data_IF_532488069265
#
_entry.id   IF_532488069265
#
_cell.length_a   1.000
_cell.length_b   1.000
_cell.length_c   1.000
_cell.angle_alpha   90.00
_cell.angle_beta   90.00
_cell.angle_gamma   90.00
#
_symmetry.space_group_name_H-M   'P 1'
#
loop_
_entity.id
_entity.type
_entity.pdbx_description
1 polymer ?
#
# COMPACT_ATOMS: atom_id res chain seq x y z
N UNK A 1 -12.11 14.81 42.27
CA UNK A 1 -10.96 14.86 42.09
C UNK A 1 -11.10 13.43 41.32
N UNK A 2 -11.33 12.14 41.80
CA UNK A 2 -11.26 10.80 41.33
C UNK A 2 -11.94 10.93 40.24
N UNK A 3 -13.23 11.76 39.65
CA UNK A 3 -13.94 11.52 38.94
C UNK A 3 -13.74 11.82 36.92
N UNK A 4 -12.56 13.41 37.77
CA UNK A 4 -12.35 14.06 36.49
C UNK A 4 -11.10 13.10 35.71
N UNK A 5 -10.60 12.41 36.81
CA UNK A 5 -9.15 11.57 35.97
C UNK A 5 -10.03 10.09 34.96
N UNK A 6 -11.14 9.82 35.40
CA UNK A 6 -12.28 9.07 34.68
C UNK A 6 -12.25 9.48 33.48
N UNK A 7 -12.74 10.62 33.26
CA UNK A 7 -12.93 11.62 32.07
C UNK A 7 -12.20 11.56 30.94
N UNK A 8 -10.90 11.60 31.66
CA UNK A 8 -9.85 11.74 30.56
C UNK A 8 -9.30 11.00 30.09
N UNK A 9 -9.29 9.86 30.80
CA UNK A 9 -8.98 8.54 30.32
C UNK A 9 -10.07 8.22 28.88
N UNK A 10 -11.19 8.36 29.30
CA UNK A 10 -12.40 8.22 27.79
C UNK A 10 -11.66 8.96 26.53
N UNK A 11 -11.58 10.09 26.53
CA UNK A 11 -11.30 11.06 25.76
C UNK A 11 -10.02 10.53 25.40
N UNK A 12 -8.52 9.92 25.57
CA UNK A 12 -7.79 9.45 24.91
C UNK A 12 -8.45 8.21 24.05
N UNK A 13 -9.23 7.28 24.38
CA UNK A 13 -9.57 6.20 23.52
C UNK A 13 -10.16 6.22 22.25
N UNK A 14 -10.43 7.75 21.92
CA UNK A 14 -11.19 8.29 20.71
C UNK A 14 -10.12 8.28 19.81
N UNK A 15 -9.19 8.96 20.16
CA UNK A 15 -7.96 9.49 18.95
C UNK A 15 -7.36 7.38 18.59
N UNK A 16 -8.23 6.28 18.40
CA UNK A 16 -7.12 5.42 18.25
C UNK A 16 -8.02 5.06 17.08
N UNK A 17 -8.97 5.32 16.63
CA UNK A 17 -9.87 5.53 15.58
C UNK A 17 -10.10 6.20 14.03
N UNK A 18 -9.02 7.28 14.49
CA UNK A 18 -8.42 8.20 13.23
C UNK A 18 -7.64 7.45 12.07
N UNK A 19 -8.14 6.39 11.47
CA UNK A 19 -7.42 6.44 10.31
C UNK A 19 -8.70 6.71 9.14
N UNK A 20 -8.31 8.23 9.01
CA UNK A 20 -8.52 8.98 7.80
C UNK A 20 -8.39 8.83 6.86
N UNK A 21 -9.64 8.91 6.18
CA UNK A 21 -9.32 9.42 4.20
C UNK A 21 -8.65 9.88 4.17
N UNK A 22 -7.51 10.83 5.05
CA UNK A 22 -6.93 11.83 4.59
C UNK A 22 -5.24 10.97 4.24
N UNK A 23 -5.06 10.42 5.35
CA UNK A 23 -3.99 9.29 5.26
C UNK A 23 -3.99 8.59 4.26
N UNK A 24 -4.88 7.53 3.26
CA UNK A 24 -4.99 7.24 2.34
C UNK A 24 -5.18 8.41 1.18
N UNK A 25 -5.60 9.35 1.47
CA UNK A 25 -5.38 10.41 0.17
C UNK A 25 -3.88 10.76 0.50
N UNK A 26 -3.12 10.71 1.52
CA UNK A 26 -1.89 11.14 1.12
C UNK A 26 -1.22 10.68 0.71
N UNK A 27 -1.39 9.02 0.58
CA UNK A 27 -0.29 7.70 0.35
C UNK A 27 -0.57 7.73 -0.96
N UNK A 28 -1.77 7.70 -1.32
CA UNK A 28 -2.08 7.69 -3.04
C UNK A 28 -1.53 8.60 -3.78
N UNK A 29 -1.47 9.82 -3.31
CA UNK A 29 -0.75 11.10 -3.67
C UNK A 29 0.73 11.01 -3.65
N UNK A 30 1.22 10.35 -2.59
CA UNK A 30 2.74 10.12 -2.66
C UNK A 30 2.96 8.69 -3.73
N UNK A 31 2.02 7.77 -3.96
CA UNK A 31 2.28 6.53 -4.78
C UNK A 31 2.42 7.01 -5.71
N UNK A 32 1.10 7.67 -6.74
CA UNK A 32 0.81 8.51 -7.38
C UNK A 32 2.59 8.82 -8.54
N UNK A 33 2.93 9.81 -7.56
CA UNK A 33 4.31 10.89 -7.75
C UNK A 33 5.29 10.14 -8.20
N UNK A 34 5.81 8.86 -7.35
CA UNK A 34 6.58 7.88 -7.60
C UNK A 34 6.12 7.41 -8.45
N UNK A 35 5.25 6.95 -8.88
CA UNK A 35 4.77 5.96 -10.10
C UNK A 35 5.16 6.91 -11.21
N UNK A 36 4.47 7.96 -11.45
CA UNK A 36 4.70 8.74 -12.48
C UNK A 36 5.91 8.70 -13.14
N UNK A 37 7.43 9.23 -12.28
CA UNK A 37 8.89 9.01 -12.81
C UNK A 37 9.57 7.53 -12.42
N UNK A 38 8.35 6.35 -12.43
CA UNK A 38 8.94 5.54 -12.49
C UNK A 38 10.30 5.48 -11.43
N UNK A 39 9.57 5.65 -10.03
CA UNK A 39 10.32 5.40 -8.68
C UNK A 39 9.68 4.18 -8.26
N UNK A 40 9.23 3.18 -8.65
CA UNK A 40 8.90 1.94 -8.45
C UNK A 40 8.81 1.45 -6.61
N UNK A 41 10.23 1.74 -6.58
CA UNK A 41 10.84 1.31 -5.02
C UNK A 41 10.01 1.93 -3.96
N UNK A 42 10.14 2.91 -4.29
CA UNK A 42 9.92 4.42 -3.22
C UNK A 42 8.65 4.58 -3.37
N UNK A 43 7.70 3.79 -4.84
CA UNK A 43 5.84 3.94 -4.56
C UNK A 43 5.78 3.44 -3.90
N UNK A 44 6.33 1.99 -3.63
CA UNK A 44 5.74 0.70 -3.44
C UNK A 44 4.98 0.66 -1.80
N UNK A 45 5.87 0.65 -0.78
CA UNK A 45 5.50 1.31 0.58
C UNK A 45 3.79 2.02 0.40
N UNK A 46 4.28 3.20 0.15
CA UNK A 46 2.82 3.66 0.18
C UNK A 46 1.37 3.25 -0.41
N UNK A 47 1.98 2.56 -1.86
CA UNK A 47 0.99 1.94 -2.46
C UNK A 47 0.38 0.42 -2.00
N UNK A 48 1.23 -0.09 -0.62
CA UNK A 48 0.29 -1.10 0.26
C UNK A 48 -0.19 -0.46 0.77
N UNK A 49 0.20 0.30 1.83
CA UNK A 49 -0.72 1.31 2.49
C UNK A 49 -2.22 1.52 1.86
N UNK A 50 -2.18 1.92 0.63
CA UNK A 50 -3.67 2.23 0.65
C UNK A 50 -4.16 1.28 -0.20
N UNK A 51 -3.65 -0.04 -0.59
CA UNK A 51 -4.08 -1.34 -1.07
C UNK A 51 -4.84 -2.24 0.39
N UNK A 52 -4.15 -2.43 1.23
CA UNK A 52 -4.34 -2.89 2.18
C UNK A 52 -5.56 -1.92 2.87
N UNK A 53 -5.24 -0.59 3.25
CA UNK A 53 -6.33 0.12 4.12
C UNK A 53 -7.72 0.66 3.12
N UNK A 54 -7.34 1.19 2.12
CA UNK A 54 -8.05 2.03 1.35
C UNK A 54 -8.48 1.30 -0.23
N UNK A 55 -8.91 -0.18 -0.18
CA UNK A 55 -8.59 -0.58 -1.53
C UNK A 55 -9.27 -0.03 -2.59
N UNK A 56 -10.92 0.82 -2.31
CA UNK A 56 -11.84 0.94 -3.31
C UNK A 56 -11.40 2.81 -3.48
N UNK A 57 -10.52 3.04 -3.15
CA UNK A 57 -10.48 4.68 -3.14
C UNK A 57 -10.41 4.56 -4.66
N UNK A 58 -9.38 4.05 -5.36
CA UNK A 58 -9.56 4.44 -6.54
C UNK A 58 -8.87 3.11 -7.69
N UNK A 59 -9.06 2.96 -8.74
CA UNK A 59 -9.17 2.20 -9.78
C UNK A 59 -6.96 2.02 -9.91
N UNK A 60 -6.88 3.41 -9.63
CA UNK A 60 -4.84 3.00 -9.61
C UNK A 60 -4.28 2.30 -8.82
N UNK A 61 -5.00 2.26 -7.88
CA UNK A 61 -4.02 1.33 -7.17
C UNK A 61 -4.02 -0.52 -7.53
N UNK A 62 -4.69 -0.20 -8.76
CA UNK A 62 -4.89 -1.86 -9.44
C UNK A 62 -3.85 -1.94 -10.31
N UNK A 63 -4.63 -0.93 -11.14
CA UNK A 63 -3.62 -0.87 -12.54
C UNK A 63 -2.19 -0.23 -12.47
N UNK A 64 -1.96 0.28 -11.70
CA UNK A 64 -0.39 1.09 -11.49
C UNK A 64 -0.30 0.37 -10.81
N UNK A 65 -0.73 -0.45 -9.70
CA UNK A 65 0.20 -1.97 -8.80
C UNK A 65 0.67 -3.01 -9.62
N UNK A 66 0.00 -3.39 -10.57
CA UNK A 66 -0.14 -4.04 -11.68
C UNK A 66 1.13 -4.07 -12.60
N UNK A 67 1.23 -2.51 -13.13
CA UNK A 67 2.04 -2.41 -14.23
C UNK A 67 3.75 -2.47 -12.76
N UNK A 68 3.69 -2.09 -11.88
CA UNK A 68 4.95 -2.28 -10.43
C UNK A 68 5.06 -3.41 -10.14
N UNK A 69 4.51 -4.29 -10.07
CA UNK A 69 4.74 -5.56 -9.70
C UNK A 69 5.29 -6.25 -11.41
N UNK A 70 4.82 -6.46 -12.46
CA UNK A 70 5.45 -6.88 -13.89
C UNK A 70 6.75 -5.89 -13.75
N UNK A 71 7.10 -4.81 -13.33
CA UNK A 71 8.49 -4.55 -13.69
C UNK A 71 9.76 -4.92 -12.53
N UNK A 72 9.20 -4.97 -11.13
CA UNK A 72 9.74 -6.03 -10.25
C UNK A 72 9.95 -7.02 -10.68
N UNK A 73 9.01 -8.04 -11.42
CA UNK A 73 8.98 -9.01 -11.69
C UNK A 73 9.94 -9.49 -12.97
N UNK A 74 10.05 -8.45 -14.06
CA UNK A 74 11.06 -8.12 -14.85
C UNK A 74 12.69 -8.20 -14.59
N UNK A 75 12.56 -7.05 -13.02
CA UNK A 75 13.73 -6.72 -13.29
C UNK A 75 14.29 -8.03 -12.50
N UNK A 76 14.03 -8.51 -11.80
CA UNK A 76 14.23 -9.61 -11.00
C UNK A 76 14.50 -11.33 -11.60
N UNK A 77 14.03 -11.43 -13.04
CA UNK A 77 14.03 -12.19 -13.85
C UNK A 77 15.50 -12.07 -14.57
N UNK A 78 15.75 -10.60 -14.35
CA UNK A 78 17.28 -10.27 -15.39
C UNK A 78 18.42 -10.73 -14.51
N UNK A 79 18.27 -11.02 -12.75
CA UNK A 79 19.00 -11.22 -11.91
C UNK A 79 19.50 -13.01 -12.58
N UNK A 80 18.73 -13.46 -13.13
CA UNK A 80 18.99 -15.23 -13.32
C UNK A 80 18.32 -15.84 -12.06
N UNK A 81 19.17 -16.67 -11.41
CA UNK A 81 18.95 -17.68 -10.17
C UNK A 81 18.63 -17.05 -8.93
N UNK A 82 20.00 -15.43 -9.04
CA UNK A 82 19.61 -14.57 -7.72
C UNK A 82 18.45 -13.66 -7.86
N UNK A 83 17.28 -13.67 -8.79
CA UNK A 83 16.27 -13.41 -8.42
C UNK A 83 15.13 -13.72 -8.91
N UNK A 84 14.96 -15.44 -8.70
CA UNK A 84 13.94 -16.50 -8.61
C UNK A 84 12.76 -16.33 -7.64
N UNK A 85 13.45 -16.04 -6.45
CA UNK A 85 12.95 -16.33 -5.42
C UNK A 85 11.46 -15.16 -5.26
N UNK A 86 12.35 -13.89 -5.69
CA UNK A 86 11.66 -12.64 -5.56
C UNK A 86 10.65 -12.36 -7.08
N UNK A 87 11.02 -13.26 -7.76
CA UNK A 87 10.11 -13.18 -9.44
C UNK A 87 8.83 -13.93 -8.60
N UNK A 88 8.80 -15.57 -8.01
CA UNK A 88 7.83 -16.18 -7.52
C UNK A 88 7.11 -14.87 -6.48
N UNK A 89 7.53 -14.41 -5.76
CA UNK A 89 6.87 -13.45 -4.67
C UNK A 89 5.92 -12.75 -5.34
N UNK A 90 6.53 -11.56 -6.30
CA UNK A 90 5.81 -10.74 -7.09
C UNK A 90 4.99 -11.78 -8.10
N UNK A 91 5.05 -12.69 -8.31
CA UNK A 91 3.74 -13.10 -9.62
C UNK A 91 2.86 -13.77 -9.03
N UNK A 92 2.91 -14.48 -7.23
CA UNK A 92 2.15 -14.99 -5.95
C UNK A 92 1.09 -13.32 -5.91
N UNK A 93 1.76 -12.19 -5.73
CA UNK A 93 1.57 -10.42 -5.27
C UNK A 93 0.41 -10.33 -6.57
N UNK A 94 1.21 -10.65 -7.59
CA UNK A 94 -0.12 -10.49 -8.86
C UNK A 94 -1.07 -10.93 -8.86
N UNK A 95 -1.04 -12.15 -9.02
CA UNK A 95 -2.04 -13.25 -8.93
C UNK A 95 -3.31 -12.61 -7.91
N UNK A 96 -2.96 -12.43 -6.55
CA UNK A 96 -3.72 -11.70 -5.31
C UNK A 96 -3.96 -10.61 -5.99
N UNK A 97 -3.07 -9.44 -6.54
CA UNK A 97 -4.01 -7.85 -6.77
C UNK A 97 -5.34 -8.42 -7.38
N UNK A 98 -5.31 -9.25 -8.44
CA UNK A 98 -6.08 -9.69 -9.71
C UNK A 98 -7.22 -10.15 -8.98
N UNK A 99 -7.41 -11.11 -7.88
CA UNK A 99 -8.12 -11.71 -6.69
C UNK A 99 -9.17 -10.04 -6.21
N UNK A 100 -8.08 -8.64 -5.87
CA UNK A 100 -8.62 -8.16 -5.27
C UNK A 100 -9.25 -7.49 -6.07
N UNK A 101 -8.97 -7.20 -7.35
CA UNK A 101 -9.40 -6.01 -8.54
C UNK A 101 -10.91 -6.54 -8.25
N UNK A 102 -11.10 -7.74 -8.75
CA UNK A 102 -12.32 -8.53 -9.76
C UNK A 102 -13.06 -8.45 -8.28
#
# INVERSE_FOLDING_TARGET
>A
MKKILALLFIISSINVFSQSSEDCLSNLSIFAEYYKVKNYDSAYEPWMQVRNNCPKMNVAIYTYGKRMLESFIKENKSKGSDGEADVIKYQNDLLKLYDEWL
#
